data_IF_211302418546
#
_entry.id   IF_211302418546
#
_cell.length_a   1.000
_cell.length_b   1.000
_cell.length_c   1.000
_cell.angle_alpha   90.00
_cell.angle_beta   90.00
_cell.angle_gamma   90.00
#
_symmetry.space_group_name_H-M   'P 1'
#
loop_
_entity.id
_entity.type
_entity.pdbx_description
1 polymer ?
#
# COMPACT_ATOMS: atom_id res chain seq x y z
N UNK A 1 10.29 -28.61 -4.49
CA UNK A 1 9.29 -29.98 -4.40
C UNK A 1 8.13 -29.56 -5.33
N UNK A 2 7.22 -30.11 -5.14
CA UNK A 2 5.91 -30.05 -5.86
C UNK A 2 4.58 -29.64 -4.77
N UNK A 3 4.78 -29.99 -4.15
CA UNK A 3 3.70 -29.75 -3.13
C UNK A 3 4.12 -29.60 -1.68
N UNK A 4 3.91 -28.83 -1.08
CA UNK A 4 4.32 -28.29 0.82
C UNK A 4 3.41 -27.63 1.46
N UNK A 5 2.88 -28.58 2.68
CA UNK A 5 2.19 -28.15 3.37
C UNK A 5 2.51 -26.51 4.27
N UNK A 6 2.27 -25.75 4.28
CA UNK A 6 2.32 -24.52 5.22
C UNK A 6 2.23 -24.40 6.06
N UNK A 7 1.09 -25.00 6.62
CA UNK A 7 -0.02 -24.62 7.77
C UNK A 7 0.60 -25.40 8.71
N UNK A 8 1.54 -26.74 8.48
CA UNK A 8 1.54 -28.31 9.17
C UNK A 8 3.02 -27.86 10.08
N UNK A 9 2.85 -28.51 10.47
CA UNK A 9 4.62 -28.63 11.42
C UNK A 9 5.40 -29.30 10.29
N UNK A 10 7.05 -28.82 10.04
CA UNK A 10 7.81 -29.39 8.79
C UNK A 10 8.71 -29.86 9.72
N UNK A 11 9.02 -29.85 10.98
CA UNK A 11 10.70 -30.19 11.99
C UNK A 11 11.87 -28.69 12.02
N UNK A 12 11.31 -28.05 10.93
CA UNK A 12 11.89 -26.51 10.87
C UNK A 12 11.10 -25.82 10.23
N UNK A 13 11.77 -24.34 10.09
CA UNK A 13 11.06 -23.08 9.87
C UNK A 13 11.01 -22.97 8.45
N UNK A 14 9.81 -23.21 7.88
CA UNK A 14 9.76 -23.05 6.21
C UNK A 14 8.30 -22.27 5.59
N UNK A 15 7.84 -21.80 6.89
CA UNK A 15 6.73 -20.55 6.14
C UNK A 15 7.10 -19.30 5.58
N UNK A 16 7.28 -18.99 4.36
CA UNK A 16 7.84 -17.66 4.06
C UNK A 16 6.85 -16.60 4.29
N UNK A 17 7.12 -15.31 3.77
CA UNK A 17 5.48 -14.18 3.61
C UNK A 17 5.34 -14.35 2.18
N UNK A 18 6.23 -15.23 1.18
CA UNK A 18 4.76 -15.16 0.13
C UNK A 18 4.22 -16.23 0.33
N UNK A 19 3.68 -17.12 1.01
CA UNK A 19 3.26 -18.09 1.31
C UNK A 19 1.86 -17.74 1.93
N UNK A 20 2.19 -16.97 3.08
CA UNK A 20 1.14 -16.55 4.22
C UNK A 20 0.22 -15.48 3.02
N UNK A 21 1.52 -14.58 2.24
CA UNK A 21 0.81 -13.40 1.27
C UNK A 21 -0.43 -14.07 0.21
N UNK A 22 -0.16 -15.69 -0.80
CA UNK A 22 -0.88 -16.11 -1.10
C UNK A 22 -1.78 -16.60 -0.65
N UNK A 23 -1.85 -17.48 0.59
CA UNK A 23 -3.19 -17.62 1.17
C UNK A 23 -3.91 -16.29 1.33
N UNK A 24 -3.47 -15.45 1.73
CA UNK A 24 -4.51 -14.31 2.46
C UNK A 24 -5.00 -13.48 1.22
N UNK A 25 -4.48 -13.52 0.28
CA UNK A 25 -5.11 -13.47 -1.20
C UNK A 25 -5.84 -14.35 -1.67
N UNK A 26 -5.83 -15.53 -1.45
CA UNK A 26 -6.96 -16.51 -1.85
C UNK A 26 -8.42 -16.31 -1.09
N UNK A 27 -8.23 -15.74 0.43
CA UNK A 27 -9.44 -15.11 1.51
C UNK A 27 -9.92 -14.18 0.74
N UNK A 28 -9.01 -13.38 0.80
CA UNK A 28 -9.73 -12.09 0.95
C UNK A 28 -9.86 -11.23 -0.47
N UNK A 29 -9.22 -11.92 -1.71
CA UNK A 29 -9.11 -11.40 -2.89
C UNK A 29 -7.80 -11.13 -3.48
N UNK A 30 -7.35 -10.69 -4.19
CA UNK A 30 -6.22 -10.58 -4.57
C UNK A 30 -5.74 -8.99 -5.22
N UNK A 31 -6.50 -8.62 -5.60
CA UNK A 31 -6.24 -7.21 -4.73
C UNK A 31 -6.35 -5.72 -4.11
N UNK A 32 -6.48 -5.25 -4.02
CA UNK A 32 -6.39 -3.95 -2.57
C UNK A 32 -7.48 -3.84 -1.96
N UNK A 33 -7.31 -4.09 -0.46
CA UNK A 33 -8.48 -3.75 0.40
C UNK A 33 -8.09 -3.27 1.52
N UNK A 34 -8.97 -2.10 1.91
CA UNK A 34 -9.51 -1.63 3.18
C UNK A 34 -10.11 -2.29 4.19
N UNK A 35 -9.41 -2.71 5.13
CA UNK A 35 -10.81 -3.49 5.82
C UNK A 35 -11.37 -3.00 6.33
N UNK A 36 -12.86 -3.44 7.68
CA UNK A 36 -13.29 -2.68 8.63
C UNK A 36 -12.74 -2.49 9.51
N UNK A 37 -11.99 -2.58 10.10
CA UNK A 37 -11.35 -2.26 11.41
C UNK A 37 -10.63 -1.16 11.20
N UNK A 38 -10.93 -0.86 13.36
CA UNK A 38 -9.83 0.42 13.36
C UNK A 38 -11.04 1.60 12.53
N UNK A 39 -10.67 3.01 12.24
CA UNK A 39 -11.21 3.58 11.83
C UNK A 39 -10.45 3.70 10.47
N UNK A 40 -10.97 2.15 9.42
CA UNK A 40 -10.85 2.33 7.93
C UNK A 40 -9.80 2.94 6.83
N UNK A 41 -8.76 3.40 7.75
CA UNK A 41 -7.76 4.18 7.39
C UNK A 41 -8.33 5.34 6.57
N UNK A 42 -9.47 6.07 7.28
CA UNK A 42 -10.07 7.18 6.89
C UNK A 42 -9.42 8.38 6.64
N UNK A 43 -9.03 8.81 5.39
CA UNK A 43 -8.11 9.97 4.84
C UNK A 43 -8.80 11.34 4.76
N UNK A 44 -8.64 12.13 5.91
CA UNK A 44 -9.07 13.57 5.63
C UNK A 44 -7.66 14.49 5.95
N UNK A 45 -8.59 16.18 5.19
CA UNK A 45 -7.18 17.15 5.44
C UNK A 45 -7.62 17.44 6.32
N UNK A 46 -6.07 17.66 7.02
CA UNK A 46 -6.19 18.23 8.47
C UNK A 46 -5.63 20.07 8.29
N UNK A 47 -5.36 20.17 7.14
CA UNK A 47 -5.16 21.78 6.94
C UNK A 47 -4.72 21.53 5.31
N UNK A 48 -4.54 22.48 4.83
CA UNK A 48 -4.19 22.64 3.48
C UNK A 48 -3.27 21.51 2.44
N UNK A 49 -2.00 21.81 3.26
CA UNK A 49 -0.70 20.68 3.20
C UNK A 49 -0.71 19.68 3.68
N UNK A 50 -1.46 19.07 4.82
CA UNK A 50 -1.45 17.92 5.65
C UNK A 50 -2.54 17.14 5.06
N UNK A 51 -2.11 15.51 4.71
CA UNK A 51 -3.43 15.04 4.99
C UNK A 51 -3.34 13.96 5.93
N UNK A 52 -3.99 13.48 7.07
CA UNK A 52 -4.11 12.62 7.98
C UNK A 52 -5.20 11.29 7.70
N UNK A 53 -4.26 10.04 7.73
CA UNK A 53 -4.68 9.09 7.86
C UNK A 53 -4.73 7.94 8.88
N UNK A 54 -6.15 7.85 9.46
CA UNK A 54 -6.49 7.54 10.65
C UNK A 54 -6.13 5.44 10.67
N UNK A 55 -6.08 5.27 12.12
CA UNK A 55 -5.91 3.80 12.16
C UNK A 55 -6.79 3.00 11.49
N UNK A 56 -6.36 1.72 10.80
CA UNK A 56 -7.12 0.26 10.38
C UNK A 56 -6.09 -0.02 9.78
N UNK A 57 -6.67 -0.91 9.44
CA UNK A 57 -6.03 -2.19 8.41
C UNK A 57 -5.96 -1.90 7.28
N UNK A 58 -5.17 -2.68 6.20
CA UNK A 58 -5.25 -2.87 4.68
C UNK A 58 -4.57 -3.85 4.26
N UNK A 59 -5.08 -4.53 3.21
CA UNK A 59 -4.80 -5.91 2.51
C UNK A 59 -3.98 -5.37 1.23
N UNK A 60 -2.68 -5.68 0.82
CA UNK A 60 -2.33 -5.07 -1.07
C UNK A 60 -1.69 -6.56 -1.37
N UNK A 61 -2.71 -7.02 -2.27
CA UNK A 61 -2.24 -8.39 -2.87
C UNK A 61 -1.81 -9.50 -1.82
N UNK A 62 -2.51 -9.82 -0.86
CA UNK A 62 -1.94 -10.86 0.30
C UNK A 62 -1.37 -10.07 1.55
N UNK A 63 -0.32 -8.64 1.22
CA UNK A 63 0.18 -8.34 2.52
C UNK A 63 -0.34 -7.11 3.37
N UNK A 64 -0.53 -7.97 4.20
CA UNK A 64 -1.33 -7.02 5.80
C UNK A 64 -0.85 -6.02 6.29
N UNK A 65 -1.25 -4.30 5.64
CA UNK A 65 -0.95 -3.28 6.38
C UNK A 65 -1.63 -3.15 7.74
N UNK A 66 -1.39 -2.88 8.89
CA UNK A 66 -1.54 -2.27 10.34
C UNK A 66 -1.02 -0.69 10.58
N UNK A 67 -2.04 0.37 10.35
CA UNK A 67 -1.79 1.29 10.69
C UNK A 67 -2.12 1.72 12.47
N UNK A 68 -1.61 1.40 13.29
CA UNK A 68 -1.60 1.21 15.01
C UNK A 68 -2.36 2.75 15.16
N UNK A 69 -2.18 3.82 14.73
CA UNK A 69 -2.60 5.16 14.67
C UNK A 69 -2.50 6.53 13.60
N UNK A 70 -3.05 7.58 13.67
CA UNK A 70 -2.98 8.48 12.70
C UNK A 70 -1.47 8.41 12.55
N UNK A 71 -1.30 8.18 11.33
CA UNK A 71 -0.26 8.75 10.52
C UNK A 71 -0.53 9.89 9.14
N UNK A 72 0.37 11.05 9.35
CA UNK A 72 0.28 12.26 8.31
C UNK A 72 0.91 12.36 7.38
N UNK A 73 1.03 12.74 6.12
CA UNK A 73 1.35 13.00 4.79
C UNK A 73 1.78 14.28 4.18
N UNK A 74 2.72 14.88 4.04
CA UNK A 74 2.65 16.33 3.34
C UNK A 74 2.09 16.17 1.92
N UNK A 75 1.37 17.43 1.77
CA UNK A 75 0.82 17.60 0.07
C UNK A 75 1.39 18.81 0.48
N UNK A 76 2.44 19.14 -1.20
CA UNK A 76 3.16 20.54 -1.48
C UNK A 76 2.42 21.75 -2.33
N UNK A 77 2.23 22.33 -1.92
CA UNK A 77 1.56 23.39 -2.15
C UNK A 77 0.89 23.74 -3.77
N UNK A 78 -0.22 24.17 -4.05
CA UNK A 78 -0.26 24.50 -5.91
C UNK A 78 0.23 25.49 -6.14
N UNK A 79 0.64 25.53 -7.53
CA UNK A 79 0.74 26.90 -8.34
C UNK A 79 -0.68 27.55 -8.78
N UNK A 80 -0.09 28.99 -8.24
CA UNK A 80 -1.49 29.74 -9.08
C UNK A 80 -1.38 29.78 -10.04
N UNK A 81 -3.54 29.72 -10.09
CA UNK A 81 -3.65 29.79 -11.54
C UNK A 81 -3.94 28.37 -12.02
N UNK A 82 -3.41 27.22 -11.64
CA UNK A 82 -3.35 26.03 -12.09
C UNK A 82 -3.93 25.10 -11.08
N UNK A 83 -4.64 23.63 -11.77
CA UNK A 83 -4.78 22.74 -10.95
C UNK A 83 -4.32 21.53 -10.81
N UNK A 84 -4.31 20.11 -10.06
CA UNK A 84 -3.42 19.58 -10.17
C UNK A 84 -3.86 18.11 -8.85
N UNK A 85 -4.07 17.25 -9.24
CA UNK A 85 -4.41 16.33 -8.53
C UNK A 85 -3.46 15.45 -7.61
N UNK A 86 -3.08 14.97 -6.83
CA UNK A 86 -2.28 14.00 -6.21
C UNK A 86 -2.64 12.76 -5.71
N UNK A 87 -2.25 11.59 -5.38
CA UNK A 87 -2.66 10.31 -4.79
C UNK A 87 -1.99 10.44 -3.45
N UNK A 88 -2.52 9.75 -2.81
CA UNK A 88 -2.33 9.25 -1.44
C UNK A 88 -1.81 7.90 -1.11
N UNK A 89 -1.36 7.26 -1.28
CA UNK A 89 -1.04 5.12 -1.75
C UNK A 89 -0.31 4.75 -0.04
N UNK A 90 -0.50 3.59 -0.04
CA UNK A 90 0.07 2.69 0.78
C UNK A 90 1.38 2.21 -0.17
N UNK A 91 2.54 2.69 -0.12
CA UNK A 91 3.46 2.19 -0.85
C UNK A 91 4.30 0.61 -0.23
N UNK A 92 4.08 -0.37 -0.73
CA UNK A 92 4.72 -1.50 -0.79
C UNK A 92 6.42 -1.37 -1.60
N UNK A 93 7.30 -2.19 -0.59
CA UNK A 93 8.61 -1.81 -1.13
C UNK A 93 9.33 -3.36 -0.46
N UNK A 94 9.60 -4.21 -1.99
CA UNK A 94 10.90 -4.94 -1.38
C UNK A 94 12.81 -4.50 -1.34
N UNK A 95 13.14 -5.30 -0.93
CA UNK A 95 14.93 -4.75 -0.92
C UNK A 95 15.24 -6.00 -1.98
N UNK A 96 15.19 -5.92 -3.20
CA UNK A 96 15.64 -7.29 -3.98
C UNK A 96 17.00 -7.64 -3.27
N UNK A 97 17.77 -7.56 -2.92
CA UNK A 97 19.31 -8.01 -2.62
C UNK A 97 18.67 -8.83 -0.67
N UNK A 98 17.57 -8.01 -0.15
CA UNK A 98 18.04 -8.38 1.39
C UNK A 98 16.83 -9.29 1.77
N UNK A 99 15.40 -9.12 0.73
CA UNK A 99 14.44 -9.55 0.34
C UNK A 99 13.53 -8.89 1.43
N UNK A 100 13.64 -7.53 2.72
CA UNK A 100 13.26 -6.81 3.16
C UNK A 100 12.10 -6.08 2.60
N UNK A 101 10.81 -6.44 3.10
CA UNK A 101 9.43 -5.51 2.72
C UNK A 101 9.12 -4.74 3.44
N UNK A 102 8.52 -3.95 2.95
CA UNK A 102 8.18 -2.80 3.87
C UNK A 102 6.95 -2.07 3.30
N UNK A 103 5.90 -1.30 4.38
CA UNK A 103 5.05 -0.29 3.75
C UNK A 103 5.10 0.94 4.21
N UNK A 104 4.82 1.89 3.56
CA UNK A 104 4.62 3.04 4.34
C UNK A 104 3.33 3.97 3.28
N UNK A 105 3.44 4.94 3.84
CA UNK A 105 2.28 6.24 2.58
C UNK A 105 3.34 7.33 2.19
N UNK A 106 2.96 7.28 0.73
CA UNK A 106 3.71 8.11 -0.04
C UNK A 106 2.31 9.24 -0.89
N UNK A 107 2.96 10.22 -0.67
CA UNK A 107 1.82 11.14 -1.90
C UNK A 107 2.64 11.22 -3.18
N UNK A 108 2.44 10.51 -4.04
CA UNK A 108 2.71 10.43 -5.59
C UNK A 108 1.80 12.39 -5.64
N UNK A 109 3.14 13.66 -6.55
CA UNK A 109 2.52 14.57 -6.43
C UNK A 109 2.35 14.28 -8.26
N UNK A 110 0.93 15.31 -8.70
CA UNK A 110 0.80 15.09 -9.92
C UNK A 110 1.03 16.61 -10.89
N UNK A 111 0.88 16.46 -12.52
CA UNK A 111 1.54 17.35 -12.78
C UNK A 111 0.59 18.92 -12.87
N UNK A 112 0.84 19.84 -12.37
CA UNK A 112 0.07 20.62 -12.41
C UNK A 112 -0.55 21.42 -14.11
N UNK A 113 -1.49 21.91 -13.97
CA UNK A 113 -2.37 22.05 -15.41
C UNK A 113 -3.19 23.13 -15.09
N UNK A 114 -3.73 23.98 -16.25
CA UNK A 114 -4.57 24.92 -16.54
C UNK A 114 -5.75 24.58 -16.76
N UNK A 115 -5.67 23.32 -17.37
CA UNK A 115 -7.05 22.45 -17.79
C UNK A 115 -7.20 21.64 -16.71
N UNK A 116 -7.89 20.43 -17.30
CA UNK A 116 -8.29 19.16 -16.29
C UNK A 116 -6.88 18.84 -15.76
N UNK A 117 -7.27 18.80 -14.52
CA UNK A 117 -5.81 17.39 -13.83
C UNK A 117 -6.17 16.21 -14.20
N UNK A 118 -5.10 15.65 -14.47
CA UNK A 118 -4.83 13.96 -14.78
C UNK A 118 -4.22 13.39 -13.15
N UNK A 119 -4.75 11.73 -12.64
CA UNK A 119 -3.76 11.44 -11.62
C UNK A 119 -2.54 11.03 -12.02
N UNK A 120 -2.06 11.08 -11.17
CA UNK A 120 -0.16 10.65 -11.70
C UNK A 120 -0.81 9.31 -11.20
N UNK A 121 0.53 9.16 -12.53
CA UNK A 121 1.02 7.52 -12.19
C UNK A 121 1.43 6.87 -11.46
N UNK A 122 1.16 5.74 -11.03
CA UNK A 122 1.44 4.88 -9.52
C UNK A 122 1.63 3.38 -10.22
N UNK A 123 2.06 2.98 -9.05
CA UNK A 123 2.58 1.38 -9.58
C UNK A 123 1.45 0.31 -9.35
N UNK A 124 0.93 -0.03 -10.09
CA UNK A 124 -0.15 -1.18 -10.32
C UNK A 124 0.35 -2.85 -10.85
N UNK A 125 1.40 -3.18 -10.62
CA UNK A 125 2.01 -4.51 -10.76
C UNK A 125 1.87 -5.61 -9.43
N UNK A 126 1.53 -6.53 -9.52
CA UNK A 126 1.16 -7.19 -8.13
C UNK A 126 2.30 -8.25 -7.46
N UNK A 127 1.94 -7.36 -6.20
CA UNK A 127 3.28 -8.12 -5.28
C UNK A 127 3.66 -9.64 -5.49
N UNK A 128 1.63 -10.59 -5.99
CA UNK A 128 1.99 -11.77 -6.15
C UNK A 128 3.06 -12.67 -7.43
N UNK A 129 3.05 -11.24 -7.83
CA UNK A 129 3.69 -11.60 -9.39
C UNK A 129 5.59 -11.56 -8.88
N UNK A 130 5.93 -11.01 -7.60
CA UNK A 130 7.30 -10.82 -7.34
C UNK A 130 7.36 -8.94 -7.50
N UNK A 131 6.75 -8.50 -8.17
CA UNK A 131 7.55 -6.41 -7.83
C UNK A 131 8.02 -6.31 -6.74
N UNK A 132 8.93 -5.48 -7.36
CA UNK A 132 9.78 -4.63 -6.08
C UNK A 132 8.85 -3.64 -5.44
N UNK A 133 7.89 -2.89 -6.22
CA UNK A 133 7.26 -1.92 -5.67
C UNK A 133 5.79 -1.97 -6.14
N UNK A 134 5.16 -1.28 -5.61
CA UNK A 134 3.21 -1.51 -5.60
C UNK A 134 2.81 -0.84 -4.42
N UNK A 135 1.72 0.68 -5.23
CA UNK A 135 0.90 1.30 -4.90
C UNK A 135 -0.40 1.34 -4.29
#
# INVERSE_FOLDING_TARGET
MTVELITGFAGTPHIGSDDIGAFQAGIVGPGDYALATGNQLRATMSNANTIAVQSGDAVLNGRHVHLTGTTTATVQSGTQGQKRNDLVVLRYTKNTTTGVETCSIVVLKGTPTTGTPADPAHNTGSILDGVATHD
#
